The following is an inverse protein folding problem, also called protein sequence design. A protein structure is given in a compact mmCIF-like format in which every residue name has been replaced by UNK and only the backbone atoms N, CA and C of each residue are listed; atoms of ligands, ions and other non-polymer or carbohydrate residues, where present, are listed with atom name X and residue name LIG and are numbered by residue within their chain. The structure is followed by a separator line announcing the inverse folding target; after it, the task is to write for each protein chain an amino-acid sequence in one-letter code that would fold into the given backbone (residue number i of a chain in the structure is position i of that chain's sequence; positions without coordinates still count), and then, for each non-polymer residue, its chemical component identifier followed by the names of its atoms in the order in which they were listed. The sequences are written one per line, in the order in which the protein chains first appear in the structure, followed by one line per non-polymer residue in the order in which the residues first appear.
data_IF_907263549370
#
_entry.id   IF_907263549370
#
_cell.length_a   1.000
_cell.length_b   1.000
_cell.length_c   1.000
_cell.angle_alpha   90.00
_cell.angle_beta   90.00
_cell.angle_gamma   90.00
#
_symmetry.space_group_name_H-M   'P 1'
#
loop_
_entity.id
_entity.type
_entity.pdbx_description
1 polymer ?
#
# COMPACT_ATOMS: atom_id res chain seq x y z
N UNK A 1 18.28 7.38 10.36
CA UNK A 1 17.47 6.31 9.56
C UNK A 1 15.83 7.12 10.19
N UNK A 2 15.01 7.22 9.04
CA UNK A 2 13.64 7.18 9.68
C UNK A 2 12.94 6.44 9.50
N UNK A 3 12.36 5.85 10.84
CA UNK A 3 11.65 4.92 11.32
C UNK A 3 10.52 4.86 10.56
N UNK A 4 9.24 3.87 10.51
CA UNK A 4 8.44 4.03 10.40
C UNK A 4 7.10 4.12 11.65
N UNK A 5 6.03 5.12 11.16
CA UNK A 5 5.63 5.67 12.33
C UNK A 5 4.26 5.20 12.40
N UNK A 6 3.81 4.42 11.74
CA UNK A 6 2.95 3.48 11.10
C UNK A 6 2.21 2.84 10.76
N UNK A 7 2.33 1.66 10.67
CA UNK A 7 1.74 0.55 9.68
C UNK A 7 0.36 -0.09 9.94
N UNK A 8 -0.49 0.52 9.10
CA UNK A 8 -1.85 0.06 9.36
C UNK A 8 -1.93 -1.10 8.49
N UNK A 9 -2.33 -2.36 9.25
CA UNK A 9 -2.89 -3.57 8.42
C UNK A 9 -4.36 -3.50 8.09
N UNK A 10 -4.59 -3.62 6.85
CA UNK A 10 -5.76 -3.16 6.25
C UNK A 10 -6.35 -4.51 5.11
N UNK A 11 -7.47 -5.05 6.18
CA UNK A 11 -8.39 -6.24 5.17
C UNK A 11 -9.25 -5.30 4.30
N UNK A 12 -9.32 -6.35 3.27
CA UNK A 12 -9.76 -5.61 1.81
C UNK A 12 -10.89 -6.81 1.34
N UNK A 13 -11.99 -6.97 1.12
CA UNK A 13 -13.02 -7.39 0.84
C UNK A 13 -12.64 -7.66 -0.80
N UNK A 14 -11.67 -7.79 -1.43
CA UNK A 14 -10.94 -8.27 -3.02
C UNK A 14 -10.43 -10.05 -3.14
N UNK A 15 -11.18 -10.65 -3.97
CA UNK A 15 -10.37 -11.80 -3.90
C UNK A 15 -10.24 -12.25 -5.77
N UNK A 16 -8.35 -12.07 -5.38
CA UNK A 16 -7.97 -11.87 -6.35
C UNK A 16 -8.05 -13.57 -7.06
N UNK A 17 -7.60 -13.75 -8.34
CA UNK A 17 -7.42 -14.86 -9.55
C UNK A 17 -8.29 -15.74 -9.31
N UNK A 18 -9.59 -15.60 -9.22
CA UNK A 18 -11.51 -15.95 -9.46
C UNK A 18 -10.74 -16.46 -11.05
N UNK A 19 -10.66 -18.18 -11.33
CA UNK A 19 -10.77 -18.30 -12.53
C UNK A 19 -12.14 -18.79 -12.56
N UNK A 20 -13.04 -17.86 -13.37
CA UNK A 20 -14.50 -18.22 -13.98
C UNK A 20 -14.29 -18.78 -14.96
N UNK A 21 -15.01 -20.17 -15.18
CA UNK A 21 -15.07 -20.78 -16.31
C UNK A 21 -16.89 -20.86 -16.00
N UNK A 22 -17.13 -20.53 -17.54
CA UNK A 22 -18.90 -20.90 -18.02
C UNK A 22 -19.10 -21.95 -17.94
N UNK A 23 -20.14 -22.69 -17.46
CA UNK A 23 -20.94 -22.04 -17.07
C UNK A 23 -20.82 -22.17 -15.35
N UNK A 24 -19.83 -22.44 -14.57
CA UNK A 24 -19.53 -22.23 -13.20
C UNK A 24 -19.40 -21.11 -12.87
N UNK A 25 -19.94 -20.46 -11.75
CA UNK A 25 -19.67 -19.01 -11.04
C UNK A 25 -19.36 -20.15 -10.00
N UNK A 26 -18.50 -19.26 -8.96
CA UNK A 26 -18.26 -19.35 -7.77
C UNK A 26 -17.93 -17.93 -7.35
N UNK A 27 -18.69 -17.94 -5.87
CA UNK A 27 -18.93 -16.96 -5.24
C UNK A 27 -17.22 -16.48 -4.65
N UNK A 28 -16.41 -15.26 -4.39
CA UNK A 28 -15.16 -15.03 -3.92
C UNK A 28 -15.52 -15.13 -2.11
N UNK A 29 -14.57 -16.23 -2.22
CA UNK A 29 -14.68 -16.66 -0.51
C UNK A 29 -13.15 -16.18 0.17
N UNK A 30 -12.40 -15.87 -0.53
CA UNK A 30 -10.45 -15.22 -0.10
C UNK A 30 -10.93 -13.36 0.30
N UNK A 31 -9.80 -12.81 1.15
CA UNK A 31 -9.90 -11.26 1.33
C UNK A 31 -8.57 -11.26 1.27
N UNK A 32 -8.15 -10.29 1.12
CA UNK A 32 -6.74 -9.38 1.01
C UNK A 32 -6.48 -8.70 1.86
N UNK A 33 -5.15 -8.55 1.78
CA UNK A 33 -4.35 -7.66 3.01
C UNK A 33 -3.67 -6.68 2.40
N UNK A 34 -3.82 -5.33 2.41
CA UNK A 34 -2.55 -4.37 2.63
C UNK A 34 -1.72 -3.78 3.56
N UNK A 35 -0.64 -4.01 3.41
CA UNK A 35 0.12 -3.11 4.50
C UNK A 35 0.43 -1.70 4.02
N UNK A 36 0.19 -1.11 4.82
CA UNK A 36 0.56 0.51 4.67
C UNK A 36 1.52 1.16 5.60
N UNK A 37 3.08 0.79 4.98
CA UNK A 37 4.32 1.59 5.82
C UNK A 37 3.97 3.39 5.42
N UNK A 38 3.64 3.90 6.66
CA UNK A 38 3.71 5.46 7.04
C UNK A 38 4.60 6.10 7.21
N UNK A 39 4.90 7.03 6.83
CA UNK A 39 6.20 7.84 7.01
C UNK A 39 5.53 9.57 7.21
N UNK A 40 6.19 10.11 8.07
CA UNK A 40 5.38 11.31 9.13
C UNK A 40 6.19 11.53 9.82
N UNK A 41 5.74 13.42 9.78
CA UNK A 41 6.29 14.09 11.43
C UNK A 41 5.09 14.53 12.45
N UNK A 42 3.52 15.23 11.38
CA UNK A 42 2.53 15.84 11.39
C UNK A 42 1.58 14.61 11.35
N UNK A 43 1.47 14.01 10.79
CA UNK A 43 0.32 13.44 10.06
C UNK A 43 -0.83 13.79 9.28
N UNK A 44 -0.39 15.34 9.36
CA UNK A 44 -0.33 16.03 7.76
C UNK A 44 -0.29 15.65 6.59
N UNK A 45 0.62 15.50 6.43
CA UNK A 45 2.04 15.10 5.38
C UNK A 45 2.72 13.69 5.84
N UNK A 46 2.67 12.74 4.70
CA UNK A 46 3.69 11.23 4.99
C UNK A 46 4.00 10.72 3.48
N UNK A 47 5.13 9.88 3.84
CA UNK A 47 5.38 9.56 2.35
C UNK A 47 4.99 7.77 2.99
N UNK A 48 4.96 7.39 2.09
CA UNK A 48 4.35 5.97 1.78
C UNK A 48 6.25 5.43 2.07
N UNK A 49 6.49 4.52 3.03
CA UNK A 49 8.02 4.00 3.19
C UNK A 49 7.56 2.56 2.18
N UNK A 50 9.09 2.67 1.36
CA UNK A 50 9.58 1.97 0.22
C UNK A 50 10.32 0.62 0.72
N UNK A 51 9.98 -0.49 0.42
CA UNK A 51 11.49 -1.77 0.58
C UNK A 51 11.99 -1.23 -0.41
N UNK A 52 13.66 -1.62 0.76
CA UNK A 52 14.89 -1.71 0.35
C UNK A 52 14.94 -0.60 0.58
N UNK A 53 14.43 0.58 0.58
CA UNK A 53 14.98 2.28 0.89
C UNK A 53 14.83 2.32 2.60
N UNK A 54 13.86 2.56 2.80
CA UNK A 54 13.19 2.87 4.22
C UNK A 54 13.21 1.93 5.13
N UNK A 55 13.12 0.57 4.89
CA UNK A 55 13.20 -0.82 5.38
C UNK A 55 13.63 -1.55 5.39
N UNK A 56 14.34 -3.06 4.77
CA UNK A 56 14.81 -4.14 4.83
C UNK A 56 13.74 -4.81 3.84
N UNK A 57 14.11 -5.02 2.57
CA UNK A 57 13.19 -5.78 1.78
C UNK A 57 12.68 -7.03 2.09
N UNK A 58 13.49 -7.83 2.59
CA UNK A 58 13.49 -8.91 3.73
C UNK A 58 12.26 -9.10 4.27
N UNK A 59 12.48 -8.18 5.21
CA UNK A 59 11.01 -7.87 6.34
C UNK A 59 9.55 -7.68 5.64
N UNK A 60 9.48 -7.38 4.41
CA UNK A 60 8.14 -7.17 4.06
C UNK A 60 7.58 -9.07 3.14
N UNK A 61 9.20 -9.44 2.54
CA UNK A 61 8.89 -10.81 2.42
C UNK A 61 8.55 -11.76 3.51
N UNK A 62 9.39 -12.18 4.72
CA UNK A 62 8.84 -12.73 5.39
C UNK A 62 7.29 -12.16 6.39
N UNK A 63 7.19 -11.04 6.51
CA UNK A 63 5.81 -10.06 6.83
C UNK A 63 4.71 -11.34 5.19
N UNK A 64 4.84 -11.29 4.25
CA UNK A 64 4.24 -11.85 3.32
C UNK A 64 3.87 -13.27 3.18
N UNK A 65 5.12 -13.85 3.85
CA UNK A 65 5.15 -15.49 3.48
C UNK A 65 4.24 -16.02 5.14
N UNK A 66 4.09 -15.19 6.44
CA UNK A 66 3.35 -15.76 7.61
C UNK A 66 2.44 -15.11 7.65
N UNK A 67 1.80 -14.22 6.65
CA UNK A 67 0.37 -14.21 6.39
C UNK A 67 -0.22 -15.35 5.90
N UNK A 68 0.34 -15.39 4.25
CA UNK A 68 0.12 -16.22 3.76
C UNK A 68 0.09 -17.99 4.31
N UNK A 69 0.52 -18.11 5.21
CA UNK A 69 0.82 -19.40 5.85
C UNK A 69 0.30 -19.44 6.96
N UNK A 70 -0.34 -18.92 7.72
CA UNK A 70 -0.97 -18.39 9.30
C UNK A 70 -2.26 -18.00 9.10
N UNK A 71 -2.59 -17.37 8.44
CA UNK A 71 -4.07 -16.37 8.04
C UNK A 71 -4.96 -16.90 6.88
N UNK A 72 -6.02 -17.61 7.18
CA UNK A 72 -6.84 -18.25 6.33
C UNK A 72 -7.65 -17.53 5.75
N UNK A 73 -8.10 -18.27 4.40
CA UNK A 73 -8.54 -17.28 3.25
C UNK A 73 -8.14 -15.93 3.09
N UNK A 74 -7.01 -16.08 2.94
CA UNK A 74 -6.28 -14.49 2.25
C UNK A 74 -5.91 -14.93 0.84
N UNK A 75 -6.18 -14.31 0.04
CA UNK A 75 -5.61 -14.24 -1.54
C UNK A 75 -4.40 -13.17 -2.58
N UNK A 76 -4.25 -12.34 -1.59
CA UNK A 76 -3.34 -11.75 -1.65
C UNK A 76 -2.76 -10.70 -0.24
N UNK A 77 -1.97 -10.34 -0.63
CA UNK A 77 -1.18 -9.48 0.33
C UNK A 77 -0.51 -8.09 -0.67
N UNK A 78 -0.35 -7.11 -0.32
CA UNK A 78 -0.63 -5.73 -1.04
C UNK A 78 0.71 -4.79 0.03
N UNK A 79 0.84 -3.66 -0.87
CA UNK A 79 2.21 -2.38 -0.41
C UNK A 79 0.98 -1.50 -0.75
N UNK A 80 0.77 -0.31 0.08
CA UNK A 80 0.45 0.95 -0.16
C UNK A 80 1.57 1.90 -0.77
N UNK A 81 1.80 2.06 -1.57
CA UNK A 81 2.45 3.68 -2.06
C UNK A 81 2.49 4.81 -2.12
N UNK A 82 1.22 4.73 -1.96
CA UNK A 82 0.24 6.10 -1.75
C UNK A 82 0.81 7.41 -0.51
N UNK A 83 1.26 8.73 -0.85
CA UNK A 83 1.67 9.60 -0.17
C UNK A 83 0.60 10.29 0.42
N UNK A 84 0.95 11.16 1.04
CA UNK A 84 -0.22 12.19 1.78
C UNK A 84 0.62 13.37 1.40
N UNK A 85 -0.41 14.07 1.25
CA UNK A 85 -1.87 14.21 0.69
C UNK A 85 -1.64 13.60 -0.82
N UNK A 86 -2.73 12.99 -0.84
CA UNK A 86 -2.39 12.18 -2.09
C UNK A 86 -2.75 12.89 -3.63
N UNK A 87 -2.79 14.16 -3.49
CA UNK A 87 -2.57 15.15 -4.83
C UNK A 87 -1.91 15.08 -5.97
N UNK A 88 -2.58 14.21 -7.07
CA UNK A 88 -2.65 14.49 -8.18
C UNK A 88 -2.29 15.70 -8.72
N UNK A 89 -0.72 15.98 -9.34
CA UNK A 89 -0.52 17.14 -9.88
C UNK A 89 -0.70 17.03 -11.17
N UNK A 90 -2.33 17.39 -11.37
CA UNK A 90 -2.81 17.17 -12.47
C UNK A 90 -2.51 18.88 -13.37
N UNK A 91 -1.38 18.90 -14.06
CA UNK A 91 -0.91 19.73 -15.04
C UNK A 91 -0.97 21.10 -14.79
N UNK A 92 -1.54 21.51 -14.06
CA UNK A 92 -1.58 23.38 -13.83
C UNK A 92 -1.14 24.07 -12.89
N UNK A 93 -0.18 23.58 -11.98
CA UNK A 93 0.64 23.52 -10.56
C UNK A 93 2.03 24.03 -10.85
N UNK A 94 2.84 24.16 -12.36
CA UNK A 94 3.83 24.50 -12.30
C UNK A 94 3.82 26.45 -12.86
N UNK A 95 2.72 26.74 -12.78
CA UNK A 95 2.52 28.22 -13.06
C UNK A 95 2.69 28.81 -11.49
N UNK A 96 3.19 27.94 -10.18
CA UNK A 96 3.17 28.94 -9.18
C UNK A 96 4.31 28.63 -8.38
N UNK A 97 5.26 27.77 -9.07
CA UNK A 97 6.89 28.17 -9.27
C UNK A 97 7.43 29.26 -10.04
N UNK A 98 6.41 30.23 -10.83
CA UNK A 98 6.73 31.24 -10.91
C UNK A 98 6.13 32.28 -9.83
N UNK A 99 7.55 32.95 -9.58
CA UNK A 99 7.70 33.77 -8.08
C UNK A 99 8.29 33.56 -7.03
N UNK A 100 9.48 33.46 -6.57
CA UNK A 100 10.68 33.63 -6.11
C UNK A 100 11.75 33.33 -6.58
N UNK A 101 12.90 34.86 -7.08
CA UNK A 101 13.07 35.53 -6.13
C UNK A 101 13.66 37.29 -7.05
N UNK A 102 13.21 38.27 -6.60
CA UNK A 102 14.07 39.27 -5.64
C UNK A 102 13.40 39.81 -4.55
#
# INVERSE_FOLDING_TARGET
MSSIQQMPVVLVPVHFELKFKPPQYFPPLCRSICLRPFITRDFMTGRAGLPGRDFPEESIFEMVKRITAEVPLISRVMIDLTNKPQVLLNGNKWKKIRRVPK
#
